data_IF_046810086205
#
_entry.id   IF_046810086205
#
_cell.length_a   1.000
_cell.length_b   1.000
_cell.length_c   1.000
_cell.angle_alpha   90.00
_cell.angle_beta   90.00
_cell.angle_gamma   90.00
#
_symmetry.space_group_name_H-M   'P 1'
#
loop_
_entity.id
_entity.type
_entity.pdbx_description
1 polymer ?
#
# COMPACT_ATOMS: atom_id res chain seq x y z
N UNK A 1 1.98 -17.83 -21.82
CA UNK A 1 3.46 -17.89 -22.10
C UNK A 1 4.05 -18.61 -20.62
N UNK A 2 4.72 -19.51 -20.66
CA UNK A 2 4.80 -20.96 -19.66
C UNK A 2 6.36 -19.97 -18.99
N UNK A 3 5.87 -19.64 -17.65
CA UNK A 3 7.00 -18.80 -16.34
C UNK A 3 7.64 -19.74 -16.33
N UNK A 4 8.88 -20.06 -16.54
CA UNK A 4 9.32 -21.16 -16.07
C UNK A 4 10.61 -20.28 -14.78
N UNK A 5 10.47 -19.12 -14.44
CA UNK A 5 11.21 -18.74 -13.56
C UNK A 5 11.36 -19.23 -12.54
N UNK A 6 12.45 -18.93 -11.59
CA UNK A 6 12.86 -19.20 -10.64
C UNK A 6 11.70 -18.05 -9.52
N UNK A 7 12.01 -18.35 -8.16
CA UNK A 7 11.62 -17.28 -7.08
C UNK A 7 12.55 -16.46 -7.04
N UNK A 8 13.74 -16.18 -7.56
CA UNK A 8 14.50 -14.63 -7.69
C UNK A 8 14.38 -14.56 -9.09
N UNK A 9 14.61 -14.66 -10.04
CA UNK A 9 13.96 -14.19 -11.15
C UNK A 9 12.67 -13.41 -11.50
N UNK A 10 11.54 -14.20 -10.88
CA UNK A 10 10.15 -13.49 -10.11
C UNK A 10 10.33 -12.17 -9.42
N UNK A 11 11.31 -12.41 -8.34
CA UNK A 11 11.71 -10.99 -7.76
C UNK A 11 12.33 -9.84 -8.34
N UNK A 12 12.89 -10.44 -9.00
CA UNK A 12 13.83 -9.03 -9.87
C UNK A 12 12.90 -8.34 -11.07
N UNK A 13 12.23 -9.65 -11.41
CA UNK A 13 11.26 -8.96 -12.87
C UNK A 13 9.86 -7.86 -12.20
N UNK A 14 9.77 -8.24 -10.86
CA UNK A 14 8.66 -7.54 -9.89
C UNK A 14 9.14 -5.80 -9.81
N UNK A 15 10.82 -5.97 -9.46
CA UNK A 15 11.30 -5.04 -9.16
C UNK A 15 11.76 -3.61 -10.53
N UNK A 16 12.05 -4.49 -11.62
CA UNK A 16 12.20 -3.98 -13.01
C UNK A 16 10.66 -3.06 -13.25
N UNK A 17 9.74 -3.82 -12.87
CA UNK A 17 8.34 -3.51 -13.42
C UNK A 17 8.15 -2.18 -12.31
N UNK A 18 8.35 -1.79 -11.08
CA UNK A 18 8.05 -0.91 -10.22
C UNK A 18 9.23 0.05 -10.40
N UNK A 19 10.35 -0.10 -11.28
CA UNK A 19 11.28 0.69 -11.45
C UNK A 19 10.99 1.18 -13.23
N UNK A 20 9.77 0.46 -14.09
CA UNK A 20 9.68 1.18 -15.02
C UNK A 20 8.34 1.97 -14.72
N UNK A 21 7.57 1.47 -13.97
CA UNK A 21 6.41 2.74 -13.23
C UNK A 21 7.23 3.85 -13.33
N UNK A 22 8.12 3.85 -12.30
CA UNK A 22 8.84 5.25 -11.54
C UNK A 22 9.06 5.78 -12.96
N UNK A 23 10.08 5.72 -13.92
CA UNK A 23 10.50 6.08 -14.80
C UNK A 23 9.39 6.53 -15.81
N UNK A 24 8.42 5.97 -16.22
CA UNK A 24 7.40 6.83 -17.04
C UNK A 24 6.51 7.69 -16.33
N UNK A 25 6.76 7.50 -15.26
CA UNK A 25 5.91 8.78 -14.36
C UNK A 25 6.84 10.00 -14.19
N UNK A 26 8.11 9.95 -14.49
CA UNK A 26 9.04 11.17 -14.47
C UNK A 26 9.15 11.51 -15.72
N UNK A 27 8.80 10.59 -16.90
CA UNK A 27 9.23 11.02 -17.98
C UNK A 27 7.76 11.96 -18.28
N UNK A 28 6.78 11.86 -17.75
CA UNK A 28 5.23 12.31 -17.96
C UNK A 28 5.41 13.57 -18.16
N UNK A 29 6.57 14.69 -18.31
CA UNK A 29 6.86 16.21 -19.04
C UNK A 29 7.33 16.00 -20.34
N UNK A 30 7.36 14.80 -21.10
CA UNK A 30 7.14 14.46 -22.27
C UNK A 30 6.15 13.82 -23.02
N UNK A 31 5.20 14.27 -24.20
CA UNK A 31 3.91 13.95 -24.05
C UNK A 31 4.03 12.22 -24.79
N UNK A 32 3.27 11.38 -23.86
CA UNK A 32 2.31 10.06 -24.31
C UNK A 32 2.87 8.69 -23.64
N UNK A 33 3.42 9.04 -22.39
CA UNK A 33 3.48 7.94 -21.22
C UNK A 33 2.57 7.53 -20.46
N UNK A 34 1.20 7.74 -20.88
CA UNK A 34 0.10 7.42 -20.07
C UNK A 34 0.10 6.16 -21.03
N UNK A 35 0.32 6.14 -22.47
CA UNK A 35 -0.09 4.61 -22.85
C UNK A 35 0.78 3.51 -22.76
N UNK A 36 1.86 3.78 -22.28
CA UNK A 36 2.97 2.73 -21.54
C UNK A 36 2.28 2.32 -20.30
N UNK A 37 2.02 3.38 -19.66
CA UNK A 37 1.93 2.75 -18.29
C UNK A 37 0.32 2.18 -18.52
N UNK A 38 -0.58 2.09 -19.10
CA UNK A 38 -1.94 1.38 -19.63
C UNK A 38 -1.52 -0.26 -20.38
N UNK A 39 -0.80 -0.44 -20.99
CA UNK A 39 -0.27 -1.75 -21.26
C UNK A 39 0.37 -2.12 -20.11
N UNK A 40 0.93 -1.73 -19.48
CA UNK A 40 2.35 -2.47 -17.66
C UNK A 40 0.91 -3.05 -16.82
N UNK A 41 -0.52 -1.82 -16.52
CA UNK A 41 -1.08 -2.83 -15.74
C UNK A 41 -2.13 -3.86 -16.40
N UNK A 42 -2.36 -3.59 -17.59
CA UNK A 42 -2.59 -4.84 -18.71
C UNK A 42 -2.59 -6.07 -18.41
N UNK A 43 -0.37 -5.54 -18.40
CA UNK A 43 -0.06 -6.86 -18.56
C UNK A 43 0.18 -7.49 -16.85
N UNK A 44 0.34 -6.69 -15.53
CA UNK A 44 0.53 -6.87 -14.48
C UNK A 44 -0.83 -7.48 -14.24
N UNK A 45 -2.27 -7.53 -14.36
CA UNK A 45 -2.94 -8.31 -14.31
C UNK A 45 -3.50 -9.54 -14.92
N UNK A 46 -3.04 -9.75 -16.01
CA UNK A 46 -2.52 -11.22 -16.79
C UNK A 46 -1.98 -11.85 -16.01
N UNK A 47 -0.78 -11.72 -15.33
CA UNK A 47 -0.08 -12.15 -15.00
C UNK A 47 -0.37 -12.12 -13.23
N UNK A 48 -1.15 -11.92 -12.67
CA UNK A 48 -1.44 -12.04 -11.25
C UNK A 48 -1.56 -13.64 -10.91
N UNK A 49 -2.63 -13.79 -11.74
CA UNK A 49 -3.63 -15.64 -11.55
C UNK A 49 -2.17 -16.63 -11.44
N UNK A 50 -1.69 -15.92 -12.55
CA UNK A 50 -0.25 -17.02 -12.51
C UNK A 50 0.56 -17.32 -11.21
N UNK A 51 1.26 -15.82 -10.98
CA UNK A 51 1.86 -16.16 -9.67
C UNK A 51 1.39 -16.14 -8.49
N UNK A 52 -0.30 -16.20 -8.34
CA UNK A 52 -0.59 -16.46 -7.06
C UNK A 52 -0.93 -18.00 -6.82
N UNK A 53 -0.87 -18.83 -8.11
CA UNK A 53 -1.01 -20.06 -7.93
C UNK A 53 0.62 -21.11 -8.22
N UNK A 54 1.96 -19.93 -8.22
CA UNK A 54 2.80 -20.89 -7.96
C UNK A 54 3.40 -21.39 -6.69
N UNK A 55 3.19 -22.40 -6.34
CA UNK A 55 3.34 -23.12 -5.29
C UNK A 55 4.94 -22.73 -4.48
N UNK A 56 6.00 -22.44 -5.31
CA UNK A 56 7.05 -22.06 -4.84
C UNK A 56 7.37 -20.62 -3.96
N UNK A 57 6.12 -19.81 -4.55
CA UNK A 57 5.71 -18.62 -3.65
C UNK A 57 4.95 -18.65 -2.70
N UNK A 58 4.95 -20.14 -1.79
CA UNK A 58 4.54 -20.19 -0.49
C UNK A 58 4.84 -19.10 0.34
N UNK A 59 3.18 -18.50 1.15
CA UNK A 59 4.27 -17.86 2.41
C UNK A 59 3.80 -18.48 3.65
N UNK A 60 3.99 -20.34 3.60
CA UNK A 60 4.38 -20.56 4.57
C UNK A 60 5.45 -20.82 5.45
N UNK A 61 5.63 -20.75 6.64
CA UNK A 61 6.78 -20.63 6.99
C UNK A 61 7.87 -21.29 7.08
N UNK A 62 7.50 -22.75 6.32
CA UNK A 62 8.07 -24.36 6.59
C UNK A 62 8.43 -23.71 4.46
N UNK A 63 8.33 -23.18 4.13
CA UNK A 63 9.17 -22.72 2.62
C UNK A 63 10.34 -22.02 2.46
N UNK A 64 11.09 -22.83 1.92
CA UNK A 64 12.37 -22.12 1.89
C UNK A 64 12.90 -20.64 1.04
N UNK A 65 11.92 -20.37 0.61
CA UNK A 65 11.80 -19.20 -0.11
C UNK A 65 10.39 -18.12 0.81
N UNK A 66 9.57 -18.40 1.57
CA UNK A 66 8.79 -18.05 2.03
C UNK A 66 8.92 -16.06 2.83
N UNK A 67 10.44 -16.07 2.58
CA UNK A 67 10.79 -14.37 2.95
C UNK A 67 10.67 -13.77 1.62
N UNK A 68 11.40 -14.55 0.30
CA UNK A 68 11.04 -13.95 -0.97
C UNK A 68 9.81 -13.79 -1.62
N UNK A 69 9.33 -14.58 -1.17
CA UNK A 69 7.61 -14.66 -1.55
C UNK A 69 6.92 -13.78 -1.10
N UNK A 70 6.95 -13.26 0.35
CA UNK A 70 6.59 -11.71 0.92
C UNK A 70 7.19 -10.55 0.63
N UNK A 71 8.64 -10.71 0.18
CA UNK A 71 9.32 -9.57 -0.35
C UNK A 71 8.60 -8.94 -1.65
N UNK A 72 9.17 -10.24 -2.66
CA UNK A 72 8.54 -9.87 -4.17
C UNK A 72 6.87 -9.42 -4.20
N UNK A 73 5.85 -9.77 -3.35
CA UNK A 73 4.90 -9.94 -3.34
C UNK A 73 4.15 -8.45 -2.87
N UNK A 74 5.22 -7.98 -1.68
CA UNK A 74 5.08 -6.93 -1.31
C UNK A 74 5.33 -5.48 -2.44
N UNK A 75 6.43 -5.41 -3.53
CA UNK A 75 6.45 -4.96 -4.38
C UNK A 75 5.76 -5.28 -5.72
N UNK A 76 5.16 -5.99 -5.35
CA UNK A 76 3.86 -6.16 -6.73
C UNK A 76 2.51 -5.81 -6.08
N UNK A 77 2.67 -5.34 -4.76
CA UNK A 77 1.64 -4.90 -4.66
C UNK A 77 1.53 -3.28 -4.63
N UNK A 78 2.99 -2.63 -4.36
CA UNK A 78 3.13 -1.66 -4.72
C UNK A 78 3.35 -1.22 -6.32
N UNK A 79 4.05 -1.81 -6.90
CA UNK A 79 3.73 -1.43 -8.47
C UNK A 79 2.32 -1.34 -9.02
N UNK A 80 1.20 -2.33 -8.25
CA UNK A 80 -0.15 -2.02 -8.61
C UNK A 80 -0.85 -0.73 -8.28
N UNK A 81 -0.64 -0.69 -7.02
CA UNK A 81 -0.94 1.14 -5.86
C UNK A 81 -0.31 2.13 -6.85
N UNK A 82 1.06 1.88 -7.14
CA UNK A 82 1.71 3.01 -7.61
C UNK A 82 1.20 2.67 -9.57
N UNK A 83 0.41 2.21 -10.15
CA UNK A 83 -0.28 2.63 -11.18
C UNK A 83 -1.46 3.32 -11.04
N UNK A 84 -2.10 2.84 -9.81
CA UNK A 84 -3.84 3.54 -9.88
C UNK A 84 -3.84 4.74 -9.16
N UNK A 85 -2.42 5.37 -8.71
CA UNK A 85 -2.27 6.81 -8.21
C UNK A 85 -0.92 7.26 -8.06
N UNK A 86 -0.70 8.78 -8.21
CA UNK A 86 0.91 9.32 -8.57
C UNK A 86 1.00 9.48 -7.01
N UNK A 87 2.01 8.67 -5.91
CA UNK A 87 2.43 8.93 -4.80
C UNK A 87 3.98 9.38 -5.41
N UNK A 88 3.93 9.64 -6.20
CA UNK A 88 5.59 10.67 -6.27
C UNK A 88 5.72 12.02 -6.04
N UNK A 89 5.29 12.40 -5.40
CA UNK A 89 4.91 13.69 -4.49
C UNK A 89 5.51 13.26 -3.15
N UNK A 90 4.79 12.11 -2.54
CA UNK A 90 4.61 11.73 -1.12
C UNK A 90 6.07 11.55 -1.22
N UNK A 91 6.50 10.39 -1.76
CA UNK A 91 7.91 10.05 -2.35
C UNK A 91 8.96 11.01 -2.12
N UNK A 92 8.83 11.98 -3.11
CA UNK A 92 9.86 12.89 -2.48
C UNK A 92 9.93 14.21 -1.74
N UNK A 93 8.85 13.63 -0.83
CA UNK A 93 8.70 14.81 1.07
C UNK A 93 9.09 13.65 1.58
N UNK A 94 9.39 11.90 1.47
CA UNK A 94 10.18 11.33 2.13
C UNK A 94 11.49 11.83 2.16
N UNK A 95 12.40 11.78 0.86
CA UNK A 95 13.28 11.54 0.69
C UNK A 95 13.96 13.43 1.35
N UNK A 96 13.08 14.05 1.72
CA UNK A 96 13.73 15.35 2.30
C UNK A 96 14.22 15.40 3.98
N UNK A 97 13.50 14.24 4.45
CA UNK A 97 13.41 13.66 5.62
C UNK A 97 13.01 14.69 6.63
N UNK A 98 12.34 15.95 6.31
CA UNK A 98 11.66 17.16 6.85
C UNK A 98 10.37 16.46 7.13
N UNK A 99 9.74 16.38 8.60
CA UNK A 99 8.24 16.70 8.63
C UNK A 99 7.38 17.32 8.06
N UNK A 100 7.58 18.69 8.42
CA UNK A 100 6.85 19.76 7.48
C UNK A 100 6.32 19.78 6.08
N UNK A 101 7.59 19.11 5.53
CA UNK A 101 7.36 18.69 4.26
C UNK A 101 6.53 17.52 3.65
N UNK A 102 6.51 16.89 4.57
CA UNK A 102 5.80 14.84 4.57
C UNK A 102 4.20 15.10 5.08
N UNK A 103 4.11 16.24 5.74
CA UNK A 103 2.48 16.52 6.14
C UNK A 103 2.01 17.26 5.18
N UNK A 104 3.04 18.26 4.50
CA UNK A 104 2.12 19.22 3.57
C UNK A 104 2.05 18.45 2.26
N UNK A 105 3.05 17.07 1.92
CA UNK A 105 2.31 16.45 0.96
C UNK A 105 1.49 15.63 1.23
N UNK A 106 1.44 15.11 2.39
CA UNK A 106 0.02 14.13 2.99
C UNK A 106 -1.27 14.57 2.80
N UNK A 107 -1.12 16.50 2.82
CA UNK A 107 -2.51 16.97 2.93
C UNK A 107 -3.01 17.22 1.44
N UNK A 108 -1.94 18.03 0.59
CA UNK A 108 -1.78 18.65 -0.28
C UNK A 108 -2.27 18.16 -1.45
N UNK A 109 -2.29 16.64 -1.60
CA UNK A 109 -1.91 15.77 -3.08
C UNK A 109 -3.36 15.55 -3.45
N UNK A 110 -4.44 16.14 -4.34
CA UNK A 110 -5.62 15.68 -4.43
C UNK A 110 -5.93 14.38 -5.19
N UNK A 111 -4.67 13.96 -5.92
CA UNK A 111 -4.47 12.64 -7.19
C UNK A 111 -4.09 11.31 -6.63
N UNK A 112 -4.77 11.22 -5.74
CA UNK A 112 -4.36 9.72 -5.13
C UNK A 112 -4.87 8.08 -5.59
N UNK A 113 -6.13 8.58 -5.70
CA UNK A 113 -6.58 7.19 -6.76
C UNK A 113 -8.39 7.73 -6.80
N UNK A 114 -8.77 7.23 -8.05
CA UNK A 114 -10.42 7.53 -8.68
C UNK A 114 -11.31 6.61 -7.75
N UNK A 115 -12.25 7.42 -7.16
CA UNK A 115 -13.46 6.53 -6.37
C UNK A 115 -13.61 5.36 -7.45
N UNK A 116 -13.78 5.47 -8.75
CA UNK A 116 -14.44 4.38 -9.55
C UNK A 116 -13.00 3.23 -9.22
N UNK A 117 -12.97 2.38 -9.07
CA UNK A 117 -12.59 1.10 -8.33
C UNK A 117 -11.05 1.21 -8.60
N UNK A 118 -10.37 1.10 -7.05
CA UNK A 118 -9.10 0.37 -6.86
C UNK A 118 -9.32 -1.29 -7.42
N UNK A 119 -8.37 -1.46 -8.16
CA UNK A 119 -8.64 -3.15 -8.62
C UNK A 119 -8.39 -3.45 -6.98
N UNK A 120 -9.85 -3.82 -6.26
CA UNK A 120 -10.09 -4.36 -5.18
C UNK A 120 -9.70 -5.68 -4.68
N UNK A 121 -8.93 -6.41 -5.46
CA UNK A 121 -7.80 -7.71 -5.38
C UNK A 121 -6.27 -7.24 -4.93
N UNK A 122 -5.88 -6.55 -5.14
CA UNK A 122 -4.70 -5.63 -4.64
C UNK A 122 -4.63 -5.14 -3.77
N UNK A 123 -6.20 -4.41 -3.07
CA UNK A 123 -5.83 -3.63 -1.80
C UNK A 123 -6.27 -5.02 -0.90
N UNK A 124 -6.89 -6.26 -1.63
CA UNK A 124 -7.41 -7.65 -0.50
C UNK A 124 -6.07 -7.92 -0.08
N UNK A 125 -5.45 -8.52 -1.34
CA UNK A 125 -3.77 -9.10 -1.08
C UNK A 125 -3.12 -8.23 -0.25
N UNK A 126 -2.74 -6.96 -0.35
CA UNK A 126 -1.77 -6.34 0.46
C UNK A 126 -2.33 -5.86 2.09
N UNK A 127 -3.73 -5.93 2.16
CA UNK A 127 -4.20 -5.86 3.15
C UNK A 127 -4.03 -7.24 3.78
N UNK A 128 -4.22 -8.23 3.45
CA UNK A 128 -4.05 -10.00 3.45
C UNK A 128 -2.50 -10.37 3.88
N UNK A 129 -1.47 -9.39 3.28
CA UNK A 129 -0.08 -9.77 3.68
C UNK A 129 0.21 -8.43 4.67
N UNK A 130 -0.41 -7.45 4.74
CA UNK A 130 -0.31 -6.61 6.03
C UNK A 130 -0.61 -7.50 7.86
N UNK A 131 -1.75 -8.27 7.56
CA UNK A 131 -2.28 -8.87 8.67
C UNK A 131 -1.08 -10.03 8.70
N UNK A 132 -0.78 -10.93 7.84
CA UNK A 132 0.04 -11.87 7.82
C UNK A 132 1.35 -11.74 8.51
N UNK A 133 1.87 -10.51 7.99
CA UNK A 133 2.71 -9.86 8.19
C UNK A 133 2.99 -9.37 10.12
N UNK A 134 1.79 -8.97 10.35
CA UNK A 134 1.48 -8.82 11.92
C UNK A 134 1.21 -10.08 12.91
N UNK A 135 0.69 -11.09 12.41
CA UNK A 135 0.33 -12.28 12.51
C UNK A 135 2.04 -13.58 12.90
N UNK A 136 2.68 -12.93 11.38
CA UNK A 136 3.48 -14.61 11.19
C UNK A 136 5.01 -13.67 12.24
N UNK A 137 5.76 -13.13 12.65
CA UNK A 137 6.48 -13.03 12.62
C UNK A 137 6.37 -11.20 13.57
N UNK A 138 7.38 -11.17 14.55
CA UNK A 138 7.80 -9.39 14.59
C UNK A 138 8.86 -9.19 13.59
N UNK A 139 8.04 -9.13 12.40
CA UNK A 139 8.78 -8.96 11.27
C UNK A 139 9.02 -7.33 11.48
N UNK A 140 10.45 -7.31 11.45
CA UNK A 140 10.83 -6.16 11.02
C UNK A 140 11.10 -5.31 9.79
N UNK A 141 10.03 -4.61 9.86
CA UNK A 141 9.36 -3.87 8.31
C UNK A 141 10.62 -2.83 8.17
N UNK A 142 11.93 -3.01 8.40
CA UNK A 142 13.05 -2.28 8.50
C UNK A 142 13.39 -3.04 6.93
N UNK A 143 13.03 -3.58 6.01
CA UNK A 143 12.97 -4.05 4.88
C UNK A 143 12.39 -2.74 3.79
N UNK A 144 13.11 -1.98 3.09
CA UNK A 144 12.73 -0.89 2.63
C UNK A 144 11.31 -1.31 1.72
N UNK A 145 11.03 -2.30 0.76
CA UNK A 145 9.82 -2.28 -0.06
C UNK A 145 8.49 -2.77 1.21
N UNK A 146 8.78 -3.27 2.52
CA UNK A 146 7.90 -2.99 3.43
C UNK A 146 7.29 -1.92 3.89
N UNK A 147 8.29 -0.93 4.17
CA UNK A 147 8.15 0.16 4.82
C UNK A 147 7.05 1.00 3.49
N UNK A 148 7.97 0.66 2.30
CA UNK A 148 7.33 1.38 1.08
C UNK A 148 5.94 1.22 1.07
N UNK A 149 5.36 0.02 1.00
CA UNK A 149 3.97 -0.46 0.47
C UNK A 149 3.02 0.02 1.84
N UNK A 150 3.72 0.00 3.39
CA UNK A 150 2.81 0.43 4.55
C UNK A 150 2.29 1.98 4.42
N UNK A 151 3.42 2.61 3.91
CA UNK A 151 3.46 4.02 3.47
C UNK A 151 1.81 4.30 2.32
N UNK A 152 2.26 3.77 0.89
CA UNK A 152 1.45 3.81 0.03
C UNK A 152 0.23 2.95 0.43
N UNK A 153 -0.45 2.23 0.82
CA UNK A 153 -1.49 1.78 1.07
C UNK A 153 -1.92 2.46 2.21
N UNK A 154 -1.38 3.16 3.11
CA UNK A 154 -1.70 3.44 4.39
C UNK A 154 -2.45 4.98 3.90
N UNK A 155 -1.72 5.63 2.93
CA UNK A 155 -2.20 6.68 2.46
C UNK A 155 -3.50 6.53 1.21
N UNK A 156 -3.47 5.92 0.33
CA UNK A 156 -4.16 5.62 -0.35
C UNK A 156 -5.69 4.77 -0.30
N UNK A 157 -5.54 3.85 0.81
CA UNK A 157 -7.24 3.42 1.20
C UNK A 157 -7.60 4.71 2.64
N UNK A 158 -6.67 4.79 3.58
CA UNK A 158 -7.81 5.88 3.95
C UNK A 158 -8.10 6.97 3.28
N UNK A 159 -7.55 7.51 2.20
CA UNK A 159 -8.33 8.78 1.61
C UNK A 159 -9.18 8.12 0.34
N UNK A 160 -9.10 6.61 -0.14
CA UNK A 160 -10.36 6.13 -1.05
C UNK A 160 -11.64 5.59 0.17
N UNK A 161 -11.50 5.47 1.10
CA UNK A 161 -12.16 5.05 2.33
C UNK A 161 -13.07 6.49 2.93
N UNK A 162 -12.11 7.13 3.12
CA UNK A 162 -12.49 8.91 3.20
C UNK A 162 -13.54 9.39 2.61
N UNK A 163 -13.15 9.23 0.90
CA UNK A 163 -14.35 9.48 -0.07
C UNK A 163 -15.53 8.64 -0.11
N UNK A 164 -15.17 7.27 -0.04
CA UNK A 164 -16.01 6.32 0.05
C UNK A 164 -17.16 6.41 1.34
N UNK A 165 -16.70 6.94 2.84
CA UNK A 165 -17.28 7.29 4.07
C UNK A 165 -18.41 8.41 3.30
N UNK A 166 -18.15 9.25 2.55
CA UNK A 166 -18.91 10.63 2.04
C UNK A 166 -20.53 10.23 1.30
N UNK A 167 -20.05 8.87 0.78
CA UNK A 167 -20.70 8.68 -0.45
C UNK A 167 -22.31 8.13 0.51
N UNK A 168 -23.41 7.63 0.50
CA UNK A 168 -24.49 6.50 0.47
C UNK A 168 -24.34 5.16 0.80
N UNK A 169 -24.17 4.34 1.89
CA UNK A 169 -23.86 3.24 1.64
C UNK A 169 -24.87 2.74 1.02
N UNK A 170 -26.00 2.74 0.30
CA UNK A 170 -26.69 2.22 -0.91
C UNK A 170 -25.99 1.99 -2.51
N UNK A 171 -24.80 3.01 -2.37
CA UNK A 171 -24.31 2.79 -3.65
C UNK A 171 -23.36 2.21 -3.98
N UNK A 172 -22.71 1.78 -2.64
CA UNK A 172 -21.50 0.80 -2.69
C UNK A 172 -21.25 -0.53 -3.13
N UNK A 173 -20.60 -0.92 -3.83
CA UNK A 173 -20.19 -2.28 -4.18
C UNK A 173 -19.67 -3.26 -3.30
N UNK A 174 -20.12 -4.47 -3.94
CA UNK A 174 -19.76 -5.18 -2.60
C UNK A 174 -18.52 -5.70 -2.22
N UNK A 175 -17.64 -5.61 -3.17
CA UNK A 175 -16.16 -5.81 -2.95
C UNK A 175 -15.49 -3.98 -2.44
N UNK A 176 -16.25 -3.35 -2.63
CA UNK A 176 -16.36 -2.55 -1.45
C UNK A 176 -16.84 -2.28 -0.03
N UNK A 177 -17.80 -2.72 0.32
CA UNK A 177 -18.21 -3.18 1.78
C UNK A 177 -17.06 -4.43 2.27
N UNK A 178 -17.04 -5.72 1.35
CA UNK A 178 -15.65 -6.47 1.66
C UNK A 178 -14.15 -5.48 2.05
N UNK A 179 -14.00 -4.66 1.46
CA UNK A 179 -12.83 -4.14 1.72
C UNK A 179 -12.79 -3.16 2.80
N UNK A 180 -13.86 -2.74 3.25
CA UNK A 180 -14.64 -1.66 4.53
C UNK A 180 -14.09 -2.44 5.90
N UNK A 181 -15.16 -4.08 5.33
CA UNK A 181 -15.08 -5.30 6.32
C UNK A 181 -13.88 -5.92 6.96
N UNK A 182 -12.93 -5.65 5.79
CA UNK A 182 -11.19 -6.07 6.30
C UNK A 182 -10.49 -5.49 6.76
N UNK A 183 -10.59 -3.97 6.57
CA UNK A 183 -9.90 -2.76 7.00
C UNK A 183 -10.37 -2.54 8.57
N UNK A 184 -11.70 -2.98 9.17
CA UNK A 184 -12.35 -2.95 10.15
C UNK A 184 -11.55 -3.93 10.86
N UNK A 185 -12.01 -5.24 10.60
CA UNK A 185 -10.91 -6.15 11.07
C UNK A 185 -9.59 -6.44 11.73
N UNK A 186 -8.27 -5.68 10.40
CA UNK A 186 -7.60 -5.19 11.05
C UNK A 186 -7.46 -4.31 12.16
N UNK A 187 -8.20 -3.10 11.66
CA UNK A 187 -8.11 -2.06 12.95
C UNK A 187 -8.42 -2.58 14.39
N UNK A 188 -9.54 -3.41 14.09
CA UNK A 188 -10.14 -3.97 15.43
C UNK A 188 -9.24 -5.13 16.19
N UNK A 189 -8.15 -5.54 15.61
CA UNK A 189 -6.59 -6.50 16.40
C UNK A 189 -5.92 -5.18 17.29
N UNK A 190 -6.37 -3.82 16.68
CA UNK A 190 -5.14 -3.08 17.55
C UNK A 190 -5.79 -2.70 18.47
N UNK A 191 -4.65 -2.11 19.85
CA UNK A 191 -5.59 -2.01 20.76
C UNK A 191 -4.76 -0.35 21.26
N UNK A 192 -5.86 0.25 20.17
CA UNK A 192 -5.86 2.07 19.79
C UNK A 192 -6.64 2.79 20.99
N UNK A 193 -6.12 3.75 21.45
CA UNK A 193 -6.39 4.68 23.32
C UNK A 193 -7.80 4.42 22.79
N UNK A 194 -8.95 4.75 23.46
CA UNK A 194 -10.46 4.98 24.14
C UNK A 194 -10.84 6.55 23.02
N UNK A 195 -9.72 7.50 23.05
CA UNK A 195 -9.73 8.33 22.51
C UNK A 195 -10.32 8.32 20.98
N UNK A 196 -9.63 7.51 20.63
CA UNK A 196 -9.95 7.22 19.09
C UNK A 196 -11.28 6.40 18.47
N UNK A 197 -11.83 6.34 19.62
CA UNK A 197 -12.95 5.57 19.39
C UNK A 197 -14.42 6.20 18.42
N UNK A 198 -14.87 6.21 17.60
CA UNK A 198 -15.72 6.03 16.95
C UNK A 198 -15.17 7.24 16.08
N UNK A 199 -14.37 6.96 15.66
CA UNK A 199 -13.24 7.82 14.29
C UNK A 199 -13.52 6.51 13.42
N UNK A 200 -13.63 7.60 12.11
CA UNK A 200 -14.05 6.82 10.89
C UNK A 200 -13.06 5.88 10.62
N UNK A 201 -13.38 4.42 9.75
CA UNK A 201 -12.25 3.58 9.47
C UNK A 201 -11.05 3.93 8.50
N UNK A 202 -11.48 4.78 7.51
CA UNK A 202 -10.29 5.61 6.67
C UNK A 202 -9.21 5.58 8.12
N UNK A 203 -9.69 6.57 8.91
CA UNK A 203 -8.53 7.47 10.09
C UNK A 203 -8.06 6.52 11.00
N UNK A 204 -9.19 5.21 11.08
CA UNK A 204 -8.49 4.45 12.21
C UNK A 204 -7.38 3.68 11.30
N UNK A 205 -7.18 3.61 10.10
CA UNK A 205 -6.50 2.29 9.13
C UNK A 205 -4.74 3.43 9.11
N UNK A 206 -5.07 4.30 8.86
CA UNK A 206 -4.19 5.18 9.24
C UNK A 206 -3.57 5.60 10.27
N UNK A 207 -3.80 5.45 11.15
CA UNK A 207 -3.17 5.45 12.82
C UNK A 207 -2.63 3.75 12.95
N UNK A 208 -3.43 2.79 12.31
CA UNK A 208 -2.86 1.59 12.33
C UNK A 208 -1.41 1.52 11.27
N UNK A 209 -1.57 2.07 10.25
CA UNK A 209 -0.41 2.13 9.97
C UNK A 209 0.99 2.71 10.06
N UNK A 210 0.34 4.05 10.87
CA UNK A 210 1.53 4.98 12.02
C UNK A 210 1.82 3.57 12.95
N UNK A 211 0.97 3.19 13.74
CA UNK A 211 1.58 2.22 14.51
C UNK A 211 2.47 1.05 13.90
N UNK A 212 2.22 0.73 13.06
CA UNK A 212 3.34 -0.27 12.22
C UNK A 212 4.65 -0.13 11.97
N UNK A 213 4.25 1.69 11.33
CA UNK A 213 6.43 1.98 11.12
C UNK A 213 7.03 2.29 12.60
N UNK A 214 6.01 3.01 13.53
CA UNK A 214 6.62 3.09 14.77
C UNK A 214 7.51 1.49 15.87
N UNK A 215 6.61 0.78 15.27
CA UNK A 215 7.18 -0.56 15.86
C UNK A 215 8.58 -1.37 15.46
N UNK A 216 8.85 -0.73 14.26
CA UNK A 216 10.19 -0.69 13.42
C UNK A 216 11.08 0.22 13.91
N UNK A 217 11.97 -0.05 14.92
CA UNK A 217 12.90 0.92 15.63
C UNK A 217 14.24 1.03 14.78
N UNK A 218 14.57 0.41 13.95
CA UNK A 218 15.96 0.03 13.15
C UNK A 218 16.27 1.66 12.36
N UNK A 219 15.05 2.54 11.69
CA UNK A 219 15.32 3.73 10.95
C UNK A 219 14.74 5.10 11.34
N UNK A 220 15.39 6.12 11.97
CA UNK A 220 14.61 7.40 12.39
C UNK A 220 13.37 7.93 11.57
N UNK A 221 13.64 7.68 10.25
CA UNK A 221 12.58 7.94 9.23
C UNK A 221 11.28 7.60 9.31
N UNK A 222 11.45 6.15 9.66
CA UNK A 222 10.07 5.46 9.83
C UNK A 222 9.99 6.14 11.37
N UNK A 223 10.06 6.53 11.84
CA UNK A 223 9.53 7.32 13.67
C UNK A 223 9.15 8.80 12.92
N UNK A 224 9.72 9.50 12.05
CA UNK A 224 8.92 10.68 11.59
C UNK A 224 8.05 10.41 10.65
N UNK A 225 7.94 9.26 9.59
CA UNK A 225 6.51 9.31 9.20
C UNK A 225 5.32 8.91 9.80
N UNK A 226 5.64 7.69 11.17
CA UNK A 226 4.73 7.60 12.05
C UNK A 226 4.25 8.70 12.46
N UNK A 227 4.85 9.64 13.13
CA UNK A 227 4.76 10.58 13.62
C UNK A 227 3.39 11.51 12.46
N UNK A 228 4.07 11.84 11.09
CA UNK A 228 3.31 12.33 10.28
C UNK A 228 2.17 11.79 10.10
N UNK A 229 1.78 10.40 9.45
CA UNK A 229 0.86 10.00 9.35
C UNK A 229 -0.18 10.27 11.07
N UNK A 230 0.53 9.84 12.04
CA UNK A 230 -0.88 10.57 13.27
C UNK A 230 -1.36 12.34 13.26
N UNK A 231 -0.35 12.97 12.80
CA UNK A 231 -0.77 14.36 12.57
C UNK A 231 -1.80 14.24 11.75
N UNK A 232 -1.54 13.81 10.38
CA UNK A 232 -2.44 13.88 9.31
C UNK A 232 -3.85 13.12 9.78
N UNK A 233 -3.87 11.86 10.40
CA UNK A 233 -5.18 11.15 11.25
C UNK A 233 -5.66 12.31 11.67
N UNK A 234 -4.98 12.90 12.37
CA UNK A 234 -5.90 14.02 13.55
C UNK A 234 -6.31 14.87 12.99
N UNK A 235 -5.70 15.75 11.83
CA UNK A 235 -6.12 16.61 10.59
C UNK A 235 -7.76 15.70 9.91
N UNK A 236 -7.18 14.97 9.48
CA UNK A 236 -8.88 14.22 9.21
C UNK A 236 -9.83 14.12 10.04
N UNK A 237 -9.68 14.12 11.54
CA UNK A 237 -10.87 13.98 12.65
C UNK A 237 -11.20 15.43 12.69
N UNK A 238 -10.20 16.17 12.49
CA UNK A 238 -11.34 17.06 12.72
C UNK A 238 -11.95 18.08 11.95
N UNK A 239 -12.35 17.15 11.01
CA UNK A 239 -13.06 18.07 9.54
C UNK A 239 -14.33 17.85 9.58
#
# INVERSE_FOLDING_TARGET
MLYSGSPFGCYIMVHALMQHIYYARQDCGMKDSSSGLESVGSELRQWRPDWEMDPRLSFSPLSPFSALALDSSAVLCLAHVCLEGDLSHIRRAIYSHDMDVILRSLTENPKLMPIAAPNMEVVSYALSLARTLVQAYPVSISNLPHTHLVVCLGVSISRWLSTLEQTSSSEWLDSQRYIKSLVTEITAEMDFDPKNAGKPVSVMFLLTSATVLRSSSSWAILSVLALAFKQYADSCSSA
#
